data_IF_517051751714
#
_entry.id   IF_517051751714
#
_cell.length_a   1.000
_cell.length_b   1.000
_cell.length_c   1.000
_cell.angle_alpha   90.00
_cell.angle_beta   90.00
_cell.angle_gamma   90.00
#
_symmetry.space_group_name_H-M   'P 1'
#
loop_
_entity.id
_entity.type
_entity.pdbx_description
1 polymer ?
#
# COMPACT_ATOMS: atom_id res chain seq x y z
N UNK A 1 -11.82 10.82 -22.44
CA UNK A 1 -12.67 9.44 -22.16
C UNK A 1 -13.04 8.86 -21.12
N UNK A 2 -14.03 8.93 -20.32
CA UNK A 2 -14.35 8.39 -18.99
C UNK A 2 -13.84 7.04 -19.01
N UNK A 3 -13.14 6.93 -18.64
CA UNK A 3 -12.05 4.93 -18.09
C UNK A 3 -13.49 4.32 -17.68
N UNK A 4 -12.75 3.18 -18.09
CA UNK A 4 -13.75 1.84 -17.79
C UNK A 4 -13.12 1.40 -16.13
N UNK A 5 -14.22 0.90 -15.52
CA UNK A 5 -14.02 0.60 -14.55
C UNK A 5 -12.80 -0.12 -13.96
N UNK A 6 -12.11 -1.03 -14.87
CA UNK A 6 -11.29 -1.45 -14.68
C UNK A 6 -9.56 -0.07 -14.54
N UNK A 7 -10.08 0.71 -15.52
CA UNK A 7 -9.03 1.76 -15.77
C UNK A 7 -9.18 2.66 -14.75
N UNK A 8 -10.37 3.12 -14.09
CA UNK A 8 -10.60 3.77 -12.93
C UNK A 8 -9.99 3.02 -11.73
N UNK A 9 -10.48 1.49 -11.39
CA UNK A 9 -9.13 1.09 -10.07
C UNK A 9 -7.80 0.94 -10.30
N UNK A 10 -7.56 0.84 -11.42
CA UNK A 10 -6.09 1.50 -11.62
C UNK A 10 -5.35 2.71 -11.71
N UNK A 11 -6.36 3.52 -11.79
CA UNK A 11 -5.86 4.89 -11.56
C UNK A 11 -5.94 5.54 -10.49
N UNK A 12 -6.85 5.00 -9.34
CA UNK A 12 -7.24 4.93 -7.94
C UNK A 12 -5.99 4.84 -7.42
N UNK A 13 -5.45 3.31 -7.45
CA UNK A 13 -4.64 2.50 -7.03
C UNK A 13 -3.33 3.10 -6.91
N UNK A 14 -2.96 3.99 -8.54
CA UNK A 14 -2.03 4.80 -8.79
C UNK A 14 -2.02 5.96 -7.82
N UNK A 15 -2.99 6.31 -8.25
CA UNK A 15 -2.81 7.95 -7.42
C UNK A 15 -2.31 7.68 -5.90
N UNK A 16 -3.47 6.50 -5.54
CA UNK A 16 -2.37 5.79 -4.11
C UNK A 16 -1.19 5.91 -4.09
N UNK A 17 -0.68 5.21 -4.81
CA UNK A 17 0.85 4.82 -5.26
C UNK A 17 1.92 5.90 -4.73
N UNK A 18 1.42 6.92 -6.03
CA UNK A 18 2.08 8.21 -5.96
C UNK A 18 1.97 8.94 -4.30
N UNK A 19 0.77 9.11 -4.18
CA UNK A 19 0.93 10.06 -2.91
C UNK A 19 2.09 9.42 -2.02
N UNK A 20 1.59 8.05 -1.76
CA UNK A 20 2.87 7.35 -0.80
C UNK A 20 4.08 7.72 -1.29
N UNK A 21 4.44 7.68 -2.35
CA UNK A 21 6.36 7.64 -2.70
C UNK A 21 6.64 9.23 -2.32
N UNK A 22 5.59 10.36 -3.21
CA UNK A 22 6.20 11.67 -2.66
C UNK A 22 6.00 11.84 -1.39
N UNK A 23 4.90 11.70 -0.42
CA UNK A 23 5.01 11.85 0.66
C UNK A 23 6.30 10.69 1.58
N UNK A 24 6.41 9.66 0.91
CA UNK A 24 7.48 8.67 1.36
C UNK A 24 8.38 8.97 2.62
N UNK A 25 9.36 10.40 1.73
CA UNK A 25 10.96 10.75 3.14
C UNK A 25 10.23 11.91 4.08
N UNK A 26 8.93 12.77 4.00
CA UNK A 26 8.30 13.21 5.80
C UNK A 26 7.92 12.10 6.20
N UNK A 27 6.92 11.63 5.62
CA UNK A 27 6.36 10.79 6.39
C UNK A 27 7.23 9.35 7.11
N UNK A 28 8.30 9.28 6.66
CA UNK A 28 9.30 8.09 7.15
C UNK A 28 9.70 8.09 8.53
N UNK A 29 10.06 9.40 9.09
CA UNK A 29 10.34 9.92 10.75
C UNK A 29 9.01 10.12 11.32
N UNK A 30 7.55 9.48 10.90
CA UNK A 30 6.53 9.45 11.48
C UNK A 30 6.46 7.83 11.42
N UNK A 31 6.79 7.57 10.05
CA UNK A 31 6.62 5.98 10.10
C UNK A 31 7.26 5.20 10.63
N UNK A 32 8.55 5.53 11.20
CA UNK A 32 9.43 4.44 12.28
C UNK A 32 8.77 4.73 13.64
N UNK A 33 8.33 5.90 13.92
CA UNK A 33 7.74 5.34 15.36
C UNK A 33 6.52 5.15 15.07
N UNK A 34 5.37 5.24 14.12
CA UNK A 34 4.54 4.93 14.21
C UNK A 34 4.52 3.17 14.05
N UNK A 35 5.30 2.58 13.57
CA UNK A 35 5.31 1.06 13.45
C UNK A 35 6.16 0.38 14.47
N UNK A 36 6.28 1.40 15.74
CA UNK A 36 6.96 0.88 17.07
C UNK A 36 5.47 -0.20 17.63
N UNK A 37 5.74 -0.91 18.65
CA UNK A 37 4.87 -1.93 19.10
C UNK A 37 4.04 -0.96 19.97
N UNK A 38 4.71 -0.30 20.60
CA UNK A 38 3.09 0.74 21.56
C UNK A 38 2.82 1.54 20.64
N UNK A 39 2.71 1.51 19.36
CA UNK A 39 1.76 2.42 18.44
C UNK A 39 0.61 1.56 17.85
N UNK A 40 0.74 0.65 17.56
CA UNK A 40 0.08 -0.49 16.91
C UNK A 40 -1.60 -0.55 16.86
N UNK A 41 -1.91 0.10 17.95
CA UNK A 41 -3.55 0.62 17.96
C UNK A 41 -3.65 2.09 17.68
N UNK A 42 -2.79 2.90 17.44
CA UNK A 42 -2.81 4.20 17.06
C UNK A 42 -2.58 3.70 15.36
N UNK A 43 -1.94 2.89 14.98
CA UNK A 43 -1.84 2.30 13.63
C UNK A 43 -3.14 2.33 13.38
N UNK A 44 -3.67 0.77 13.98
CA UNK A 44 -5.32 0.43 13.49
C UNK A 44 -6.31 1.38 13.41
N UNK A 45 -6.53 2.66 14.51
CA UNK A 45 -7.29 3.86 14.28
C UNK A 45 -7.10 4.27 13.24
N UNK A 46 -6.10 4.85 13.00
CA UNK A 46 -5.57 5.44 11.56
C UNK A 46 -6.40 4.70 10.53
N UNK A 47 -5.89 3.38 10.00
CA UNK A 47 -6.05 2.72 9.10
C UNK A 47 -7.51 2.47 9.01
N UNK A 48 -8.31 2.31 10.12
CA UNK A 48 -9.83 2.03 10.09
C UNK A 48 -10.17 3.60 9.96
N UNK A 49 -9.69 4.84 10.12
CA UNK A 49 -10.33 6.06 9.36
C UNK A 49 -10.23 6.24 8.25
N UNK A 50 -8.64 5.99 7.67
CA UNK A 50 -8.93 6.03 6.46
C UNK A 50 -10.03 5.18 5.35
N UNK A 51 -9.90 3.81 5.67
CA UNK A 51 -11.03 2.53 5.06
C UNK A 51 -12.42 3.36 5.33
N UNK A 52 -13.16 3.95 6.16
CA UNK A 52 -13.98 4.77 6.20
C UNK A 52 -14.54 5.52 5.34
N UNK A 53 -13.06 6.02 4.98
CA UNK A 53 -13.28 7.18 3.30
C UNK A 53 -12.97 6.69 2.10
N UNK A 54 -12.54 5.62 2.06
CA UNK A 54 -11.98 5.09 0.73
C UNK A 54 -12.51 3.91 0.16
N UNK A 55 -13.51 2.63 1.27
CA UNK A 55 -14.28 2.11 1.00
C UNK A 55 -15.23 2.36 0.10
N UNK A 56 -16.06 3.31 0.35
CA UNK A 56 -17.61 3.83 -0.43
C UNK A 56 -16.96 3.92 -1.77
N UNK A 57 -15.86 4.38 -1.85
CA UNK A 57 -15.38 5.06 -3.55
C UNK A 57 -14.54 3.28 -4.26
N UNK A 58 -14.16 2.59 -3.38
CA UNK A 58 -13.92 1.40 -4.18
C UNK A 58 -14.99 0.32 -4.34
N UNK A 59 -16.30 0.44 -3.46
CA UNK A 59 -17.41 -0.32 -3.48
C UNK A 59 -17.88 0.14 -5.07
N UNK A 60 -18.42 1.63 -4.89
CA UNK A 60 -18.82 2.06 -5.99
C UNK A 60 -18.41 1.50 -7.25
N UNK A 61 -17.03 1.71 -7.49
CA UNK A 61 -16.10 0.84 -8.42
C UNK A 61 -16.38 -0.02 -9.52
N UNK A 62 -16.60 -0.88 -7.89
CA UNK A 62 -16.51 -2.55 -8.24
C UNK A 62 -18.21 -2.93 -8.50
N UNK A 63 -19.07 -1.97 -7.81
CA UNK A 63 -20.40 -2.19 -8.02
C UNK A 63 -20.65 -2.11 -9.66
N UNK A 64 -19.97 -0.43 -10.43
CA UNK A 64 -20.24 -0.81 -11.91
C UNK A 64 -19.38 -1.32 -12.78
N UNK A 65 -18.14 -1.92 -12.28
CA UNK A 65 -17.23 -2.56 -13.03
C UNK A 65 -18.56 -4.24 -13.11
N UNK A 66 -19.51 -4.44 -12.13
CA UNK A 66 -20.34 -5.86 -12.05
C UNK A 66 -21.25 -5.35 -12.96
N UNK A 67 -22.09 -4.23 -12.80
CA UNK A 67 -23.08 -3.88 -13.98
C UNK A 67 -22.58 -3.96 -15.11
N UNK A 68 -21.61 -3.46 -15.76
CA UNK A 68 -21.50 -3.21 -17.16
C UNK A 68 -20.64 -4.58 -17.54
N UNK A 69 -20.31 -5.84 -16.57
CA UNK A 69 -19.90 -7.39 -16.79
C UNK A 69 -18.61 -7.44 -16.68
N UNK A 70 -17.33 -6.14 -16.58
CA UNK A 70 -16.06 -5.67 -16.26
C UNK A 70 -15.45 -7.34 -15.01
N UNK A 71 -15.79 -6.77 -14.10
CA UNK A 71 -16.07 -7.67 -12.84
C UNK A 71 -16.81 -8.88 -12.40
N UNK A 72 -16.55 -9.73 -12.00
CA UNK A 72 -17.65 -11.14 -11.60
C UNK A 72 -17.33 -11.07 -10.14
N UNK A 73 -18.05 -10.61 -9.40
CA UNK A 73 -18.19 -11.03 -7.78
C UNK A 73 -19.72 -10.74 -7.38
N UNK A 74 -20.16 -11.83 -6.51
CA UNK A 74 -21.32 -11.76 -5.76
C UNK A 74 -21.60 -10.70 -4.51
N UNK A 75 -20.38 -10.20 -4.08
CA UNK A 75 -20.24 -9.27 -2.64
C UNK A 75 -19.10 -7.82 -2.71
N UNK A 76 -19.24 -7.32 -3.64
CA UNK A 76 -18.77 -5.66 -4.32
C UNK A 76 -18.04 -5.57 -2.85
N UNK A 77 -18.93 -5.07 -1.71
CA UNK A 77 -18.32 -4.87 -0.33
C UNK A 77 -17.68 -5.75 0.42
N UNK A 78 -17.70 -6.59 0.23
CA UNK A 78 -16.60 -7.63 0.36
C UNK A 78 -15.41 -7.99 0.29
N UNK A 79 -15.63 -7.34 -1.45
CA UNK A 79 -14.34 -6.99 -1.87
C UNK A 79 -13.00 -5.86 -1.44
N UNK A 80 -14.04 -4.83 -1.48
CA UNK A 80 -13.77 -3.59 -0.99
C UNK A 80 -12.81 -3.61 0.32
N UNK A 81 -13.45 -4.35 1.08
CA UNK A 81 -12.65 -4.55 2.74
C UNK A 81 -11.60 -5.60 2.27
N UNK A 82 -11.61 -6.19 1.70
CA UNK A 82 -10.30 -7.61 1.15
C UNK A 82 -9.18 -6.27 1.28
N UNK A 83 -9.68 -5.51 -0.24
CA UNK A 83 -8.50 -4.49 -0.53
C UNK A 83 -7.89 -3.62 0.64
N UNK A 84 -8.64 -2.83 1.07
CA UNK A 84 -8.36 -2.25 2.72
C UNK A 84 -7.99 -2.82 3.75
N UNK A 85 -8.03 -4.52 3.58
CA UNK A 85 -7.24 -5.27 4.55
C UNK A 85 -5.89 -5.52 4.38
N UNK A 86 -5.35 -5.17 2.64
CA UNK A 86 -3.84 -5.68 2.40
C UNK A 86 -3.19 -4.64 2.79
N UNK A 87 -3.84 -3.35 3.52
CA UNK A 87 -3.13 -2.07 3.54
C UNK A 87 -2.04 -2.41 4.84
N UNK A 88 -3.38 -3.31 5.94
CA UNK A 88 -2.93 -3.66 7.65
C UNK A 88 -1.85 -4.91 7.34
N UNK A 89 -2.10 -5.65 6.29
CA UNK A 89 -1.82 -7.03 6.05
C UNK A 89 0.01 -7.23 6.22
N UNK A 90 0.15 -5.79 5.55
CA UNK A 90 1.51 -5.25 5.91
C UNK A 90 2.34 -4.99 7.19
N UNK A 91 1.56 -4.48 7.90
CA UNK A 91 2.59 -3.74 8.49
C UNK A 91 3.37 -4.85 9.68
N UNK A 92 2.99 -5.98 9.77
CA UNK A 92 4.17 -6.42 10.51
C UNK A 92 5.38 -7.24 9.81
N UNK A 93 4.88 -7.26 8.11
CA UNK A 93 6.34 -7.47 7.72
C UNK A 93 7.69 -6.22 7.42
N UNK A 94 6.96 -4.42 7.81
CA UNK A 94 7.53 -3.49 7.93
C UNK A 94 7.97 -3.09 9.25
N UNK A 95 7.05 -3.76 10.20
CA UNK A 95 7.63 -3.61 11.22
C UNK A 95 9.12 -4.00 12.08
N UNK A 96 8.79 -5.62 11.23
CA UNK A 96 9.58 -6.62 11.83
C UNK A 96 11.34 -5.84 10.35
N UNK A 97 11.31 -5.08 9.62
CA UNK A 97 12.23 -4.84 8.84
C UNK A 97 13.06 -3.73 9.39
N UNK A 98 11.88 -2.70 10.43
CA UNK A 98 12.41 -1.88 11.64
C UNK A 98 13.22 -2.50 12.75
N UNK A 99 13.03 -3.54 13.02
CA UNK A 99 13.60 -4.37 14.79
C UNK A 99 15.09 -4.78 14.20
N UNK A 100 14.95 -4.93 12.93
CA UNK A 100 16.58 -6.12 12.73
C UNK A 100 17.65 -5.05 12.71
N UNK A 101 17.38 -3.82 12.01
CA UNK A 101 18.15 -2.65 11.97
C UNK A 101 19.49 -2.83 10.94
N UNK A 102 19.70 -3.79 10.19
CA UNK A 102 20.46 -4.04 9.04
C UNK A 102 19.89 -4.01 7.92
N UNK A 103 20.80 -3.06 7.01
CA UNK A 103 20.32 -3.77 5.60
C UNK A 103 19.45 -4.75 4.79
N UNK A 104 20.97 -6.00 5.41
CA UNK A 104 20.35 -6.81 4.84
C UNK A 104 18.89 -7.75 5.36
N UNK A 105 18.29 -7.13 6.60
CA UNK A 105 16.99 -7.74 6.72
C UNK A 105 15.69 -6.34 6.33
N UNK A 106 16.42 -5.41 5.97
CA UNK A 106 15.29 -4.72 4.65
C UNK A 106 15.42 -5.12 3.59
N UNK A 107 16.37 -5.84 3.25
CA UNK A 107 16.28 -6.35 1.90
C UNK A 107 15.33 -7.39 2.07
N UNK A 108 15.13 -9.14 2.71
CA UNK A 108 14.79 -9.76 2.75
C UNK A 108 12.92 -9.20 3.31
N UNK A 109 12.95 -8.15 4.11
CA UNK A 109 11.53 -7.88 4.61
C UNK A 109 11.05 -7.13 2.79
N UNK A 110 11.85 -5.90 1.71
CA UNK A 110 11.18 -5.61 0.94
C UNK A 110 10.82 -7.23 -0.43
N UNK A 111 11.57 -8.07 -0.36
CA UNK A 111 11.63 -8.79 -1.08
C UNK A 111 10.16 -9.60 -0.35
N UNK A 112 9.96 -10.16 0.31
CA UNK A 112 8.69 -10.97 1.05
C UNK A 112 7.55 -9.82 0.74
N UNK A 113 7.50 -8.46 1.12
CA UNK A 113 6.58 -7.30 0.62
C UNK A 113 6.41 -7.45 -1.03
N UNK A 114 7.17 -7.75 -1.48
CA UNK A 114 6.79 -7.72 -3.14
C UNK A 114 6.15 -8.80 -3.54
N UNK A 115 6.36 -9.79 -3.01
CA UNK A 115 6.02 -11.66 -3.14
C UNK A 115 4.50 -11.59 -2.97
N UNK A 116 4.45 -10.72 -1.20
CA UNK A 116 2.98 -10.28 -1.27
C UNK A 116 2.12 -9.64 -1.83
N UNK A 117 2.48 -8.76 -2.20
CA UNK A 117 1.84 -7.48 -3.40
C UNK A 117 1.14 -8.41 -4.32
N UNK A 118 2.61 -9.18 -5.10
CA UNK A 118 2.18 -10.13 -5.72
C UNK A 118 0.85 -10.99 -5.67
N UNK A 119 1.11 -11.50 -4.92
CA UNK A 119 -0.32 -12.24 -4.59
C UNK A 119 -1.36 -12.01 -3.98
N UNK A 120 -1.65 -10.43 -3.92
CA UNK A 120 -2.73 -9.46 -3.51
C UNK A 120 -3.13 -9.74 -4.85
N UNK A 121 -1.79 -8.74 -5.89
CA UNK A 121 -2.68 -8.50 -7.17
C UNK A 121 -3.53 -9.48 -8.08
N UNK A 122 -2.84 -11.03 -7.49
CA UNK A 122 -3.47 -12.17 -8.63
C UNK A 122 -4.85 -12.55 -7.94
N UNK A 123 -4.72 -12.70 -6.39
CA UNK A 123 -6.12 -12.78 -5.45
C UNK A 123 -7.01 -11.58 -6.01
N UNK A 124 -6.81 -10.47 -6.22
CA UNK A 124 -8.02 -9.84 -6.25
C UNK A 124 -8.46 -9.66 -8.14
N UNK A 125 -7.37 -9.80 -8.42
CA UNK A 125 -7.89 -10.21 -9.76
C UNK A 125 -9.00 -11.22 -10.12
N UNK A 126 -8.07 -12.81 -9.86
CA UNK A 126 -9.35 -13.84 -9.56
C UNK A 126 -10.65 -13.74 -8.71
N UNK A 127 -10.57 -12.32 -7.63
CA UNK A 127 -11.92 -12.74 -6.93
C UNK A 127 -13.01 -11.64 -7.62
N UNK A 128 -12.59 -10.72 -8.64
CA UNK A 128 -12.71 -9.83 -9.41
C UNK A 128 -13.41 -10.90 -10.73
N UNK A 129 -12.72 -11.54 -11.19
CA UNK A 129 -12.90 -12.65 -12.54
C UNK A 129 -11.97 -11.92 -13.41
N UNK A 130 -11.08 -11.74 -13.29
CA UNK A 130 -10.38 -10.64 -14.19
C UNK A 130 -8.85 -12.04 -14.65
N UNK A 131 -8.56 -11.91 -15.59
CA UNK A 131 -7.38 -12.32 -15.75
C UNK A 131 -5.78 -11.87 -14.89
N UNK A 132 -4.88 -12.94 -14.74
CA UNK A 132 -3.66 -12.53 -13.44
C UNK A 132 -2.90 -11.41 -14.07
N UNK A 133 -2.85 -10.80 -13.53
CA UNK A 133 -1.88 -8.94 -14.08
C UNK A 133 -2.90 -8.20 -14.47
N UNK A 134 -4.28 -8.23 -14.33
CA UNK A 134 -5.11 -7.14 -14.88
C UNK A 134 -5.18 -5.87 -13.69
N UNK A 135 -4.96 -5.92 -12.55
CA UNK A 135 -5.11 -5.23 -11.32
C UNK A 135 -3.31 -4.93 -11.06
N UNK A 136 -2.70 -3.63 -10.65
CA UNK A 136 -1.39 -3.78 -10.60
C UNK A 136 -1.25 -2.46 -9.53
N UNK A 137 -1.18 -3.11 -7.78
CA UNK A 137 -1.01 -2.42 -6.74
C UNK A 137 0.44 -2.06 -6.61
N UNK A 138 0.61 -2.43 -7.39
CA UNK A 138 2.30 -1.91 -6.99
C UNK A 138 3.45 -1.92 -8.53
N UNK A 139 3.93 -0.89 -8.96
CA UNK A 139 4.86 -1.16 -10.12
C UNK A 139 6.10 -2.10 -9.61
N UNK A 140 7.12 -3.00 -10.42
CA UNK A 140 8.38 -3.92 -10.07
C UNK A 140 9.19 -2.08 -9.11
N UNK A 141 9.46 -2.72 -8.19
CA UNK A 141 10.19 -1.96 -7.27
C UNK A 141 9.71 -0.66 -6.42
N UNK A 142 8.35 -0.87 -6.70
CA UNK A 142 7.60 0.23 -5.56
C UNK A 142 7.50 0.46 -4.19
N UNK A 143 7.91 -0.96 -3.97
CA UNK A 143 7.91 -1.41 -2.74
C UNK A 143 9.36 -1.05 -2.26
N UNK A 144 10.44 -1.37 -3.06
CA UNK A 144 12.12 -0.90 -2.78
C UNK A 144 11.95 0.37 -2.58
N UNK A 145 11.68 1.07 -3.91
CA UNK A 145 11.28 2.30 -3.52
C UNK A 145 10.82 3.27 -2.11
N UNK A 146 9.43 2.84 -1.55
CA UNK A 146 9.53 3.34 -0.66
C UNK A 146 9.74 2.83 0.55
N UNK A 147 10.39 1.87 0.79
CA UNK A 147 10.92 1.32 2.15
C UNK A 147 12.62 1.64 2.21
N UNK A 148 12.74 2.55 0.76
CA UNK A 148 14.29 3.05 0.69
C UNK A 148 14.56 4.65 0.71
N UNK A 149 13.48 5.01 0.58
CA UNK A 149 12.96 6.58 0.40
C UNK A 149 13.73 7.66 1.64
N UNK A 150 13.58 7.23 2.43
CA UNK A 150 14.91 7.45 3.76
C UNK A 150 16.27 8.00 3.56
N UNK A 151 16.64 7.07 2.56
CA UNK A 151 18.32 7.01 2.40
C UNK A 151 18.49 8.11 1.09
N UNK A 152 17.77 8.69 0.66
CA UNK A 152 18.00 9.46 -0.20
C UNK A 152 18.27 10.75 -0.19
N UNK A 153 17.42 11.10 1.78
CA UNK A 153 17.46 12.52 1.94
C UNK A 153 18.43 12.71 3.13
N UNK A 154 19.93 12.85 2.76
CA UNK A 154 20.55 13.10 3.48
C UNK A 154 20.07 14.14 4.99
N UNK A 155 20.12 14.01 5.85
CA UNK A 155 19.70 14.69 7.12
C UNK A 155 20.31 16.13 7.02
N UNK A 156 19.58 17.21 6.89
CA UNK A 156 20.51 18.35 7.47
C UNK A 156 21.67 18.37 8.27
N UNK A 157 22.72 18.48 7.88
CA UNK A 157 23.91 18.45 8.64
C UNK A 157 23.73 18.98 9.40
N UNK A 158 24.04 18.51 10.85
CA UNK A 158 23.64 19.17 12.13
C UNK A 158 24.73 20.40 12.38
N UNK A 159 24.40 21.38 13.15
CA UNK A 159 25.43 22.94 13.44
C UNK A 159 26.88 21.82 13.95
N UNK A 160 27.72 22.30 13.11
CA UNK A 160 29.04 22.15 13.44
C UNK A 160 29.70 22.87 14.17
N UNK A 161 28.97 22.54 15.57
CA UNK A 161 29.84 23.12 16.80
C UNK A 161 31.30 22.92 16.66
N UNK A 162 32.22 23.91 16.71
CA UNK A 162 33.24 23.61 17.03
C UNK A 162 34.40 24.08 16.01
N UNK A 163 34.64 25.59 16.02
CA UNK A 163 36.32 25.83 16.00
C UNK A 163 36.33 27.29 16.52
#
# INVERSE_FOLDING_TARGET
PELDPLGRLNALLAQSRQAKVETAAEAWALFETMFRPENLVLFHRINLAASKSFSPILVEIIRQGVEDGTFRTFDPEGVADIVMQFGLATHDMVAKAFAGGSDADMDIAIEALERRVRLYEIALDRILGLPDGSIRIGEPGYVRAVMTARRSNPAPAGPIEGA
#
